data_IF_057747451218
#
_entry.id   IF_057747451218
#
_cell.length_a   1.000
_cell.length_b   1.000
_cell.length_c   1.000
_cell.angle_alpha   90.00
_cell.angle_beta   90.00
_cell.angle_gamma   90.00
#
_symmetry.space_group_name_H-M   'P 1'
#
loop_
_entity.id
_entity.type
_entity.pdbx_description
1 polymer ?
#
# COMPACT_ATOMS: atom_id res chain seq x y z
N UNK A 1 -8.06 -0.76 5.68
CA UNK A 1 -7.98 -1.10 6.85
C UNK A 1 -7.91 -2.38 7.47
N UNK A 2 -8.56 -3.46 6.75
CA UNK A 2 -8.48 -4.77 6.81
C UNK A 2 -9.78 -5.19 8.20
N UNK A 3 -10.08 -4.35 8.02
CA UNK A 3 -11.62 -4.79 9.91
C UNK A 3 -12.56 -4.97 9.81
N UNK A 4 -13.33 -6.34 9.87
CA UNK A 4 -14.34 -6.74 9.53
C UNK A 4 -15.57 -5.68 9.99
N UNK A 5 -15.31 -5.00 11.50
CA UNK A 5 -16.53 -3.78 11.26
C UNK A 5 -16.20 -2.62 10.87
N UNK A 6 -15.79 -2.31 9.93
CA UNK A 6 -15.39 -1.37 8.53
C UNK A 6 -15.16 -2.03 7.66
N UNK A 7 -16.03 -3.41 6.95
CA UNK A 7 -15.97 -3.74 5.71
C UNK A 7 -16.65 -3.15 5.15
N UNK A 8 -17.81 -2.74 5.30
CA UNK A 8 -18.97 -1.62 4.24
C UNK A 8 -18.69 -0.37 4.59
N UNK A 9 -17.41 0.00 5.67
CA UNK A 9 -17.86 1.35 6.00
C UNK A 9 -17.36 2.52 4.62
N UNK A 10 -18.03 3.30 4.06
CA UNK A 10 -17.50 4.16 3.08
C UNK A 10 -17.23 5.63 3.57
N UNK A 11 -15.98 6.41 3.32
CA UNK A 11 -15.61 7.71 3.80
C UNK A 11 -16.24 9.01 2.80
N UNK A 12 -17.12 9.77 3.37
CA UNK A 12 -17.97 10.52 2.98
C UNK A 12 -16.62 11.62 2.42
N UNK A 13 -15.77 11.69 3.10
CA UNK A 13 -14.56 12.63 2.52
C UNK A 13 -13.24 12.23 1.75
N UNK A 14 -12.44 12.89 0.78
CA UNK A 14 -11.38 12.16 0.60
C UNK A 14 -10.19 12.30 1.61
N UNK A 15 -9.11 11.61 1.76
CA UNK A 15 -7.97 12.10 2.22
C UNK A 15 -7.38 13.46 1.49
N UNK A 16 -6.29 14.27 2.40
CA UNK A 16 -5.70 15.44 1.90
C UNK A 16 -4.85 15.12 0.67
N UNK A 17 -4.08 13.76 0.78
CA UNK A 17 -3.52 13.54 -0.60
C UNK A 17 -3.85 13.06 -1.69
N UNK A 18 -5.05 12.47 -1.41
CA UNK A 18 -6.07 11.94 -2.32
C UNK A 18 -6.31 12.90 -3.54
N UNK A 19 -7.23 14.06 -2.54
CA UNK A 19 -7.21 15.08 -2.74
C UNK A 19 -6.40 15.95 -3.78
N UNK A 20 -5.24 15.88 -3.51
CA UNK A 20 -4.08 16.68 -4.18
C UNK A 20 -3.73 15.62 -5.46
N UNK A 21 -3.56 14.10 -5.25
CA UNK A 21 -3.53 13.18 -6.79
C UNK A 21 -4.73 13.54 -7.68
N UNK A 22 -6.23 13.70 -7.50
CA UNK A 22 -7.02 14.02 -8.15
C UNK A 22 -6.84 15.29 -8.97
N UNK A 23 -6.59 16.43 -7.98
CA UNK A 23 -5.98 17.58 -8.46
C UNK A 23 -5.02 17.87 -9.43
N UNK A 24 -4.38 17.11 -9.08
CA UNK A 24 -3.05 16.70 -10.21
C UNK A 24 -3.03 16.33 -11.16
N UNK A 25 -4.36 15.49 -11.51
CA UNK A 25 -5.07 14.86 -12.53
C UNK A 25 -5.11 13.17 -12.38
N UNK A 26 -3.91 13.50 -11.41
CA UNK A 26 -4.62 11.32 -10.93
C UNK A 26 -5.58 10.65 -11.41
N UNK A 27 -5.37 9.28 -11.56
CA UNK A 27 -6.74 8.49 -11.98
C UNK A 27 -6.03 7.39 -11.24
N UNK A 28 -7.51 7.05 -10.14
CA UNK A 28 -7.52 6.33 -9.20
C UNK A 28 -8.00 4.60 -9.17
N UNK A 29 -7.43 4.13 -8.92
CA UNK A 29 -7.79 2.56 -10.35
C UNK A 29 -8.13 1.60 -8.54
N UNK A 30 -7.88 1.60 -7.23
CA UNK A 30 -7.71 0.44 -6.89
C UNK A 30 -7.42 1.07 -5.30
N UNK A 31 -8.19 0.02 -4.29
CA UNK A 31 -7.29 0.73 -2.81
C UNK A 31 -7.01 -1.23 -2.59
N UNK A 32 -5.54 -1.27 -1.89
CA UNK A 32 -4.61 -2.45 -2.16
C UNK A 32 -5.31 -2.71 -0.38
N UNK A 33 -4.79 -3.51 -0.11
CA UNK A 33 -4.77 -4.90 1.00
C UNK A 33 -4.12 -4.31 1.67
N UNK A 34 -4.14 -4.23 3.24
CA UNK A 34 -3.43 -4.22 3.82
C UNK A 34 -3.83 -4.97 5.25
N UNK A 35 -2.77 -5.21 6.28
CA UNK A 35 -3.05 -6.05 8.01
C UNK A 35 -4.21 -5.01 8.42
N UNK A 36 -4.85 -6.10 9.32
CA UNK A 36 -5.60 -5.02 10.22
C UNK A 36 -4.87 -4.24 10.46
N UNK A 37 -5.79 -2.79 10.97
CA UNK A 37 -5.30 -2.13 11.81
C UNK A 37 -3.84 -1.43 11.26
N UNK A 38 -3.19 -1.78 9.77
CA UNK A 38 -2.15 -1.69 9.64
C UNK A 38 -0.85 -1.98 10.81
N UNK A 39 -0.78 -2.75 11.63
CA UNK A 39 -0.17 -3.40 12.72
C UNK A 39 0.83 -4.55 12.52
N UNK A 40 0.37 -5.22 11.48
CA UNK A 40 1.34 -5.84 11.01
C UNK A 40 2.33 -5.89 9.95
N UNK A 41 3.25 -6.69 9.88
CA UNK A 41 4.82 -6.94 8.63
C UNK A 41 4.08 -7.72 7.79
N UNK A 42 3.53 -8.61 7.71
CA UNK A 42 2.13 -9.24 5.92
C UNK A 42 1.04 -8.29 5.85
N UNK A 43 0.51 -8.78 4.82
CA UNK A 43 -0.38 -8.13 4.36
C UNK A 43 -1.65 -8.81 4.11
N UNK A 44 -2.28 -9.72 6.02
CA UNK A 44 -3.42 -10.46 6.05
C UNK A 44 -4.59 -10.18 6.55
N UNK A 45 -5.94 -10.09 6.34
CA UNK A 45 -6.87 -9.91 7.20
C UNK A 45 -8.00 -10.88 6.91
N UNK A 46 -8.95 -10.88 8.06
CA UNK A 46 -10.00 -11.11 7.48
C UNK A 46 -10.82 -11.42 7.03
N UNK A 47 -11.23 -10.08 5.97
CA UNK A 47 -11.75 -9.51 5.20
C UNK A 47 -11.85 -9.82 4.08
N UNK A 48 -9.98 -9.57 3.52
CA UNK A 48 -9.90 -9.81 1.85
C UNK A 48 -8.78 -11.07 2.03
N UNK A 49 -8.47 -11.96 2.40
CA UNK A 49 -7.54 -12.81 2.60
C UNK A 49 -6.03 -12.19 2.90
N UNK A 50 -5.52 -12.74 2.16
CA UNK A 50 -3.55 -12.64 2.35
C UNK A 50 -3.14 -12.10 0.83
N UNK A 51 -2.92 -10.92 1.07
CA UNK A 51 -1.93 -10.77 -0.57
C UNK A 51 -0.76 -11.38 -0.81
N UNK A 52 -0.66 -11.96 -1.76
CA UNK A 52 0.98 -12.82 -2.15
C UNK A 52 1.77 -11.97 -3.39
N UNK A 53 3.12 -12.48 -2.76
CA UNK A 53 4.09 -11.63 -3.62
C UNK A 53 4.61 -12.21 -5.44
N UNK A 54 4.11 -11.25 -6.47
CA UNK A 54 4.11 -11.55 -7.39
C UNK A 54 5.56 -12.20 -7.88
N UNK A 55 6.81 -12.16 -7.39
CA UNK A 55 7.97 -12.80 -7.75
C UNK A 55 7.89 -13.89 -7.10
N UNK A 56 7.12 -14.49 -5.95
CA UNK A 56 6.74 -15.99 -5.42
C UNK A 56 5.81 -15.89 -4.28
N UNK A 57 4.30 -17.03 -4.54
CA UNK A 57 3.46 -16.57 -3.67
C UNK A 57 3.82 -17.37 -2.58
N UNK A 58 4.60 -18.43 -2.47
CA UNK A 58 5.20 -18.87 -0.83
C UNK A 58 5.75 -17.56 -0.31
N UNK A 59 6.21 -16.14 -0.84
CA UNK A 59 6.90 -15.30 0.26
C UNK A 59 5.94 -14.29 0.85
N UNK A 60 6.31 -13.96 1.62
CA UNK A 60 5.39 -12.85 2.33
C UNK A 60 5.88 -11.41 1.42
N UNK A 61 4.48 -10.39 1.15
CA UNK A 61 4.57 -9.30 0.78
C UNK A 61 5.16 -7.90 1.33
N UNK A 62 5.44 -8.28 2.93
CA UNK A 62 5.43 -7.13 3.85
C UNK A 62 4.71 -6.27 4.26
N UNK A 63 4.23 -5.63 5.15
CA UNK A 63 3.29 -4.98 5.53
C UNK A 63 3.66 -3.89 6.31
N UNK A 64 3.00 -2.86 6.72
CA UNK A 64 1.50 -2.23 6.37
C UNK A 64 1.20 -2.43 4.88
N UNK A 65 2.46 -1.93 3.95
CA UNK A 65 1.61 -1.57 2.89
C UNK A 65 2.32 -2.57 2.12
N UNK A 66 2.23 -3.65 2.07
CA UNK A 66 2.01 -4.90 1.06
C UNK A 66 1.45 -5.44 -0.06
N UNK A 67 0.09 -4.77 -0.25
CA UNK A 67 -0.78 -4.64 -1.40
C UNK A 67 -0.61 -3.06 -2.67
N UNK A 68 -0.24 -2.09 -2.08
CA UNK A 68 0.64 -1.01 -2.97
C UNK A 68 2.09 -1.97 -3.04
N UNK A 69 3.19 -2.39 -2.46
CA UNK A 69 4.10 -3.05 -2.76
C UNK A 69 4.02 -3.71 -4.55
N UNK A 70 2.86 -5.26 -3.77
CA UNK A 70 2.45 -5.91 -4.70
C UNK A 70 2.40 -5.63 -5.97
N UNK A 71 1.19 -4.62 -5.96
CA UNK A 71 0.64 -4.54 -7.25
C UNK A 71 1.24 -3.25 -8.05
N UNK A 72 2.45 -2.51 -7.62
CA UNK A 72 3.38 -1.84 -8.40
C UNK A 72 4.36 -2.95 -8.77
N UNK A 73 5.19 -4.00 -7.87
CA UNK A 73 5.95 -4.68 -8.83
C UNK A 73 5.33 -6.05 -9.66
N UNK A 74 4.01 -6.25 -9.62
CA UNK A 74 3.16 -6.91 -11.02
C UNK A 74 3.24 -5.62 -12.16
N UNK A 75 3.36 -4.84 -11.58
CA UNK A 75 3.34 -3.71 -12.86
C UNK A 75 2.14 -3.34 -13.26
N UNK A 76 1.15 -3.32 -11.96
CA UNK A 76 -0.68 -3.05 -12.03
C UNK A 76 -0.99 -1.66 -11.68
N UNK A 77 0.30 -0.62 -10.85
CA UNK A 77 -0.38 0.74 -11.37
C UNK A 77 1.26 1.46 -10.58
N UNK A 78 1.49 2.08 -11.65
CA UNK A 78 2.98 3.15 -11.87
C UNK A 78 2.92 3.51 -10.64
N UNK A 79 2.43 4.30 -9.91
CA UNK A 79 2.86 4.84 -8.04
C UNK A 79 1.91 4.05 -7.54
N UNK A 80 2.30 4.12 -6.13
CA UNK A 80 0.92 3.65 -5.21
C UNK A 80 1.19 5.19 -3.74
N UNK A 81 0.14 5.03 -3.11
CA UNK A 81 0.65 5.99 -1.71
C UNK A 81 0.53 4.94 -0.60
N UNK A 82 1.26 5.11 0.13
CA UNK A 82 1.48 4.39 1.76
C UNK A 82 1.35 5.02 2.53
N UNK A 83 1.59 4.51 3.79
CA UNK A 83 1.77 4.62 5.55
C UNK A 83 3.38 3.99 5.76
N UNK A 84 4.09 5.07 6.77
CA UNK A 84 5.22 4.24 7.43
C UNK A 84 5.36 4.78 8.48
N UNK A 85 5.35 3.95 9.65
CA UNK A 85 5.54 4.35 11.02
C UNK A 85 6.86 3.81 11.59
N UNK A 86 6.92 2.47 10.96
CA UNK A 86 7.81 1.20 11.50
C UNK A 86 8.88 0.84 10.22
N UNK A 87 8.37 1.62 9.28
CA UNK A 87 8.86 0.54 7.89
C UNK A 87 7.22 -0.02 7.24
N UNK A 88 6.73 0.20 7.23
CA UNK A 88 5.45 0.20 6.56
C UNK A 88 5.37 -0.04 4.88
N UNK A 89 6.41 1.30 4.96
CA UNK A 89 6.23 1.45 3.33
C UNK A 89 8.03 0.72 2.76
N UNK A 90 8.62 1.12 3.32
CA UNK A 90 10.56 0.43 3.19
C UNK A 90 10.41 -1.31 2.94
N UNK A 91 10.17 -2.04 4.24
CA UNK A 91 9.51 -3.01 4.15
C UNK A 91 9.21 -3.65 3.19
N UNK A 92 7.95 -3.24 2.58
CA UNK A 92 7.08 -3.89 1.60
C UNK A 92 8.26 -4.01 0.09
N UNK A 93 8.60 -2.28 0.21
CA UNK A 93 9.46 -2.29 -1.07
C UNK A 93 10.66 -2.79 -1.21
N UNK A 94 11.31 -3.33 -0.61
CA UNK A 94 12.60 -4.25 -0.27
C UNK A 94 11.93 -5.49 -0.61
N UNK A 95 11.13 -6.34 -0.30
CA UNK A 95 10.22 -7.51 -0.49
C UNK A 95 9.71 -8.15 -1.78
N UNK A 96 9.34 -6.85 -2.20
CA UNK A 96 9.02 -7.07 -3.87
C UNK A 96 10.12 -5.68 -4.74
N UNK A 97 11.40 -5.92 -4.18
CA UNK A 97 12.00 -5.01 -5.52
C UNK A 97 11.42 -3.52 -5.99
N UNK A 98 10.83 -2.93 -5.28
CA UNK A 98 10.52 -1.72 -5.80
C UNK A 98 10.94 -0.16 -4.67
N UNK A 99 10.28 0.74 -4.86
CA UNK A 99 11.33 2.07 -4.59
C UNK A 99 9.90 2.38 -3.26
N UNK A 100 10.45 2.60 -2.11
CA UNK A 100 9.55 3.07 -1.27
C UNK A 100 10.71 4.19 -0.32
N UNK A 101 9.80 5.69 0.04
CA UNK A 101 10.12 6.76 0.31
C UNK A 101 9.78 7.04 1.53
N UNK A 102 10.05 7.12 2.50
CA UNK A 102 9.55 7.77 3.72
C UNK A 102 10.03 9.20 4.15
N UNK A 103 9.44 9.96 3.66
CA UNK A 103 9.34 11.69 4.03
C UNK A 103 9.80 12.19 5.19
N UNK A 104 10.50 13.15 5.64
CA UNK A 104 10.19 13.55 7.11
C UNK A 104 8.84 13.57 7.67
N UNK A 105 8.86 13.68 8.72
CA UNK A 105 7.29 13.61 9.62
C UNK A 105 6.50 15.35 9.01
N UNK A 106 5.15 14.95 8.40
CA UNK A 106 4.99 16.29 7.86
C UNK A 106 4.03 15.98 6.41
N UNK A 107 4.90 15.28 5.74
CA UNK A 107 5.22 15.47 4.26
C UNK A 107 4.75 13.95 3.97
N UNK A 108 3.79 13.87 2.76
CA UNK A 108 2.78 12.52 1.98
C UNK A 108 4.05 11.97 1.96
N UNK A 109 3.77 10.26 1.47
CA UNK A 109 4.56 9.35 1.08
C UNK A 109 4.15 8.77 -0.07
N UNK A 110 4.72 8.28 -0.98
CA UNK A 110 4.61 7.39 -2.06
C UNK A 110 5.79 6.24 -2.44
N UNK A 111 5.53 5.27 -2.93
CA UNK A 111 5.85 4.28 -3.59
C UNK A 111 6.19 4.31 -4.84
N UNK A 112 7.31 3.77 -5.75
CA UNK A 112 7.71 4.26 -7.52
C UNK A 112 8.14 3.08 -8.02
N UNK A 113 7.74 2.91 -9.21
CA UNK A 113 8.75 1.11 -9.27
C UNK A 113 9.72 1.45 -9.95
N UNK A 114 10.33 0.30 -9.46
CA UNK A 114 12.20 0.10 -9.93
C UNK A 114 12.39 -0.38 -11.23
N UNK A 115 12.43 0.32 -12.36
CA UNK A 115 13.26 -0.49 -13.10
C UNK A 115 14.51 0.32 -13.22
N UNK A 116 15.41 -0.49 -14.09
CA UNK A 116 16.58 -0.99 -14.83
C UNK A 116 16.31 -0.86 -15.98
#
# INVERSE_FOLDING_TARGET
MGLVSRCTFRSEEDATVIRFVKNAGGILIAKTNVPELNLWTESRNNVYGQTCNPYNTTRNVGGSSGGEAAIISACGSAFSIASDIGGSTRMPAFFNGAFGFKPTGGIYLYLMHATN
#
